data_IF_670560086388
#
_entry.id   IF_670560086388
#
_cell.length_a   1.000
_cell.length_b   1.000
_cell.length_c   1.000
_cell.angle_alpha   90.00
_cell.angle_beta   90.00
_cell.angle_gamma   90.00
#
_symmetry.space_group_name_H-M   'P 1'
#
loop_
_entity.id
_entity.type
_entity.pdbx_description
1 polymer ?
#
# COMPACT_ATOMS: atom_id res chain seq x y z
N UNK A 1 1.61 -23.30 -0.66
CA UNK A 1 0.21 -22.17 -0.75
C UNK A 1 0.63 -21.15 0.48
N UNK A 2 1.45 -19.86 -0.45
CA UNK A 2 1.93 -18.82 -0.20
C UNK A 2 0.83 -17.91 1.27
N UNK A 3 1.14 -18.26 2.12
CA UNK A 3 0.03 -17.64 3.11
C UNK A 3 -0.58 -16.09 2.94
N UNK A 4 -1.67 -15.93 2.93
CA UNK A 4 -1.76 -13.69 2.54
C UNK A 4 -0.56 -13.37 3.25
N UNK A 5 0.03 -12.58 3.36
CA UNK A 5 0.80 -11.14 4.02
C UNK A 5 -0.02 -10.74 4.75
N UNK A 6 -0.18 -10.68 5.90
CA UNK A 6 -1.43 -9.83 6.97
C UNK A 6 -0.82 -8.31 5.93
N UNK A 7 -2.24 -7.85 5.06
CA UNK A 7 -1.91 -6.25 4.71
C UNK A 7 -1.61 -5.35 5.90
N UNK A 8 -0.65 -4.75 6.03
CA UNK A 8 -0.76 -3.39 6.81
C UNK A 8 -2.46 -2.94 7.10
N UNK A 9 -2.79 -2.05 7.76
CA UNK A 9 -3.75 -0.75 7.55
C UNK A 9 -3.35 0.07 6.65
N UNK A 10 -2.28 0.33 6.51
CA UNK A 10 -1.49 1.54 5.55
C UNK A 10 -2.34 0.54 4.16
N UNK A 11 -1.36 -0.22 3.88
CA UNK A 11 -1.85 -0.73 2.46
C UNK A 11 -3.41 -1.12 2.09
N UNK A 12 -3.69 -1.57 3.01
CA UNK A 12 -5.71 -1.27 2.98
C UNK A 12 -6.23 -0.03 2.46
N UNK A 13 -5.39 1.18 3.29
CA UNK A 13 -6.01 2.56 2.91
C UNK A 13 -5.54 2.94 1.64
N UNK A 14 -4.07 2.82 1.24
CA UNK A 14 -3.47 2.92 -0.16
C UNK A 14 -4.42 2.09 -0.91
N UNK A 15 -4.44 1.00 -1.21
CA UNK A 15 -5.09 0.18 -1.77
C UNK A 15 -7.06 1.18 -1.89
N UNK A 16 -7.23 0.66 -1.05
CA UNK A 16 -8.86 1.77 -0.96
C UNK A 16 -8.69 3.02 -2.16
N UNK A 17 -7.60 3.99 -1.78
CA UNK A 17 -7.86 5.37 -2.22
C UNK A 17 -6.73 5.25 -3.80
N UNK A 18 -6.50 4.05 -3.99
CA UNK A 18 -6.07 3.88 -5.99
C UNK A 18 -7.52 3.25 -6.34
N UNK A 19 -8.22 2.21 -5.76
CA UNK A 19 -10.06 1.75 -6.31
C UNK A 19 -10.82 3.16 -6.18
N UNK A 20 -10.48 4.45 -5.33
CA UNK A 20 -11.39 5.50 -5.70
C UNK A 20 -11.36 6.32 -6.80
N UNK A 21 -9.78 6.24 -6.96
CA UNK A 21 -9.53 6.84 -7.45
C UNK A 21 -8.75 8.33 -7.77
N UNK A 22 -8.80 8.22 -5.95
CA UNK A 22 -7.71 9.01 -5.41
C UNK A 22 -6.34 9.38 -5.51
N UNK A 23 -5.86 8.04 -5.70
CA UNK A 23 -4.14 7.73 -5.71
C UNK A 23 -4.28 7.37 -7.26
N UNK A 24 -3.36 7.61 -8.13
CA UNK A 24 -2.69 7.57 -9.62
C UNK A 24 -1.56 6.26 -8.93
N UNK A 25 -1.24 5.02 -9.86
CA UNK A 25 -0.91 4.04 -9.93
C UNK A 25 0.61 4.13 -9.22
N UNK A 26 0.93 5.37 -9.91
CA UNK A 26 2.58 6.15 -9.38
C UNK A 26 2.79 6.52 -7.82
N UNK A 27 1.40 7.68 -7.82
CA UNK A 27 1.28 7.66 -6.25
C UNK A 27 0.98 5.94 -4.92
N UNK A 28 0.31 5.72 -5.47
CA UNK A 28 0.27 3.78 -4.98
C UNK A 28 1.93 3.31 -4.47
N UNK A 29 2.30 2.96 -5.77
CA UNK A 29 3.74 2.57 -5.71
C UNK A 29 4.84 3.13 -4.83
N UNK A 30 5.33 4.77 -4.72
CA UNK A 30 5.53 5.48 -4.12
C UNK A 30 5.38 5.58 -2.33
N UNK A 31 3.35 5.13 -1.89
CA UNK A 31 3.67 4.59 -0.73
C UNK A 31 3.82 3.72 0.10
N UNK A 32 4.22 2.50 -1.33
CA UNK A 32 4.48 1.25 -0.85
C UNK A 32 5.84 1.30 -0.41
N UNK A 33 6.61 1.80 -1.16
CA UNK A 33 8.36 2.11 -1.21
C UNK A 33 8.34 2.80 0.14
N UNK A 34 7.55 3.80 0.95
CA UNK A 34 8.00 4.43 2.00
C UNK A 34 7.99 3.48 3.10
N UNK A 35 6.60 2.98 3.17
CA UNK A 35 5.82 2.38 4.42
C UNK A 35 7.34 1.23 4.48
N UNK A 36 7.53 0.94 3.88
CA UNK A 36 8.53 -0.50 4.06
C UNK A 36 9.77 0.29 4.62
N UNK A 37 10.13 1.56 4.49
CA UNK A 37 11.31 2.09 4.68
C UNK A 37 11.47 2.50 6.40
N UNK A 38 10.47 2.64 7.19
CA UNK A 38 10.25 3.22 8.37
C UNK A 38 10.26 2.09 9.22
N UNK A 39 10.85 0.88 8.88
CA UNK A 39 11.07 0.38 10.41
C UNK A 39 12.38 -0.28 10.38
N UNK A 40 13.35 0.78 10.24
CA UNK A 40 14.36 0.56 10.69
C UNK A 40 15.15 1.59 11.71
#
# INVERSE_FOLDING_TARGET
MKKPRRTGRIEKVTELLYLMGVLTQEEREQIKKTSTRQTK
#
